data_IF_089554098213
#
_entry.id   IF_089554098213
#
_cell.length_a   1.000
_cell.length_b   1.000
_cell.length_c   1.000
_cell.angle_alpha   90.00
_cell.angle_beta   90.00
_cell.angle_gamma   90.00
#
_symmetry.space_group_name_H-M   'P 1'
#
loop_
_entity.id
_entity.type
_entity.pdbx_description
1 polymer ?
#
# COMPACT_ATOMS: atom_id res chain seq x y z
N UNK A 1 -12.95 -2.50 -9.92
CA UNK A 1 -11.86 -3.43 -8.63
C UNK A 1 -12.68 -3.21 -7.46
N UNK A 2 -13.73 -4.30 -6.97
CA UNK A 2 -14.40 -4.18 -5.75
C UNK A 2 -13.44 -4.53 -4.51
N UNK A 3 -13.58 -3.17 -3.74
CA UNK A 3 -12.83 -2.86 -2.27
C UNK A 3 -13.47 -3.95 -1.87
N UNK A 4 -12.67 -4.66 -0.56
CA UNK A 4 -13.37 -5.34 0.19
C UNK A 4 -13.84 -4.46 1.32
N UNK A 5 -15.23 -4.17 1.98
CA UNK A 5 -15.48 -3.51 3.06
C UNK A 5 -14.73 -3.47 4.52
N UNK A 6 -14.33 -5.05 4.93
CA UNK A 6 -13.75 -5.54 5.74
C UNK A 6 -12.16 -4.74 5.39
N UNK A 7 -11.52 -4.78 5.03
CA UNK A 7 -9.85 -4.42 4.40
C UNK A 7 -9.45 -3.34 3.30
N UNK A 8 -10.28 -2.05 3.53
CA UNK A 8 -10.46 -0.76 2.77
C UNK A 8 -9.29 -0.63 1.90
N UNK A 9 -7.98 -0.84 3.07
CA UNK A 9 -6.62 -0.48 2.44
C UNK A 9 -5.71 -2.12 1.71
N UNK A 10 -6.66 -3.41 1.12
CA UNK A 10 -6.40 -4.30 0.52
C UNK A 10 -5.61 -4.56 -0.50
N UNK A 11 -4.89 -4.74 -1.05
CA UNK A 11 -4.62 -4.63 -2.77
C UNK A 11 -5.08 -5.66 -3.70
N UNK A 12 -6.10 -5.44 -3.67
CA UNK A 12 -7.42 -6.22 -4.78
C UNK A 12 -6.54 -7.18 -5.81
N UNK A 13 -5.79 -6.33 -6.72
CA UNK A 13 -4.69 -7.14 -7.36
C UNK A 13 -3.73 -8.44 -7.14
N UNK A 14 -3.52 -8.38 -5.96
CA UNK A 14 -2.40 -9.24 -5.12
C UNK A 14 -3.38 -11.07 -4.82
N UNK A 15 -4.47 -10.20 -4.22
CA UNK A 15 -5.13 -11.41 -4.21
C UNK A 15 -6.09 -12.17 -4.87
N UNK A 16 -5.87 -11.19 -6.24
CA UNK A 16 -7.01 -11.72 -7.37
C UNK A 16 -5.46 -12.75 -8.53
N UNK A 17 -4.44 -12.50 -7.66
CA UNK A 17 -3.40 -13.04 -8.68
C UNK A 17 -3.02 -14.56 -8.05
N UNK A 18 -2.94 -14.52 -6.42
CA UNK A 18 -2.81 -15.14 -5.55
C UNK A 18 -3.92 -16.48 -5.64
N UNK A 19 -5.38 -15.93 -5.90
CA UNK A 19 -6.05 -17.11 -6.15
C UNK A 19 -6.23 -17.72 -7.70
N UNK A 20 -6.02 -17.26 -8.59
CA UNK A 20 -5.79 -16.87 -9.78
C UNK A 20 -4.62 -18.52 -10.04
N UNK A 21 -3.40 -17.92 -9.02
CA UNK A 21 -2.43 -19.16 -9.29
C UNK A 21 -2.54 -20.09 -8.48
N UNK A 22 -3.48 -20.76 -7.37
CA UNK A 22 -3.85 -21.58 -6.56
C UNK A 22 -5.13 -22.19 -7.41
N UNK A 23 -5.77 -21.98 -8.14
CA UNK A 23 -6.76 -22.31 -8.96
C UNK A 23 -6.19 -22.77 -10.44
N UNK A 24 -5.15 -22.64 -11.04
CA UNK A 24 -3.96 -22.97 -11.65
C UNK A 24 -3.54 -24.08 -11.36
N UNK A 25 -2.67 -24.08 -9.83
CA UNK A 25 -2.06 -25.38 -9.79
C UNK A 25 -3.03 -26.45 -8.72
N UNK A 26 -4.14 -26.15 -8.82
CA UNK A 26 -5.05 -27.13 -8.00
C UNK A 26 -5.77 -28.13 -9.72
N UNK A 27 -5.63 -27.24 -10.69
CA UNK A 27 -6.34 -28.15 -12.24
C UNK A 27 -4.93 -28.58 -12.57
N UNK A 28 -3.58 -27.92 -12.56
CA UNK A 28 -2.58 -28.29 -13.42
C UNK A 28 -1.46 -29.57 -12.70
N UNK A 29 -1.00 -28.89 -11.45
CA UNK A 29 -0.09 -29.84 -10.40
C UNK A 29 -0.66 -29.71 -8.71
N UNK A 30 -2.05 -30.58 -8.91
CA UNK A 30 -2.37 -30.80 -7.70
C UNK A 30 -1.06 -30.94 -6.48
N UNK A 31 -0.33 -31.43 -6.67
CA UNK A 31 0.89 -31.75 -5.55
C UNK A 31 1.34 -31.09 -5.18
N UNK A 32 1.62 -29.73 -5.79
CA UNK A 32 2.30 -28.79 -5.23
C UNK A 32 1.81 -27.43 -4.74
N UNK A 33 0.11 -27.55 -4.60
CA UNK A 33 -1.21 -27.07 -4.34
C UNK A 33 -0.43 -26.85 -2.66
N UNK A 34 -0.19 -27.82 -1.83
CA UNK A 34 -0.37 -27.90 -0.59
C UNK A 34 1.04 -27.03 -0.15
N UNK A 35 2.14 -27.30 -1.04
CA UNK A 35 3.15 -26.26 -0.64
C UNK A 35 3.18 -25.08 -1.16
N UNK A 36 2.46 -24.90 -2.32
CA UNK A 36 2.05 -23.16 -2.47
C UNK A 36 1.46 -22.65 -1.16
N UNK A 37 0.06 -23.19 -0.97
CA UNK A 37 -0.68 -22.62 0.56
C UNK A 37 0.28 -22.33 1.52
N UNK A 38 1.33 -23.35 2.04
CA UNK A 38 2.29 -23.42 3.62
C UNK A 38 2.93 -22.20 3.36
N UNK A 39 3.63 -21.88 1.92
CA UNK A 39 4.86 -21.27 1.54
C UNK A 39 3.89 -19.42 1.83
N UNK A 40 2.35 -19.34 1.31
CA UNK A 40 1.65 -18.26 1.31
C UNK A 40 1.19 -17.90 2.70
N UNK A 41 0.96 -18.94 3.70
CA UNK A 41 0.49 -18.62 4.57
C UNK A 41 1.01 -17.90 5.79
N UNK A 42 2.39 -17.83 5.14
CA UNK A 42 2.93 -16.19 6.24
C UNK A 42 2.38 -14.97 5.76
N UNK A 43 1.96 -14.85 4.71
CA UNK A 43 1.16 -13.95 4.00
C UNK A 43 0.18 -13.45 4.46
N UNK A 44 -0.79 -14.36 5.14
CA UNK A 44 -1.73 -14.53 5.77
C UNK A 44 -2.32 -13.58 6.90
N UNK A 45 -2.63 -12.99 7.34
CA UNK A 45 -3.35 -11.89 8.31
C UNK A 45 -3.76 -13.02 9.50
N UNK A 46 -3.03 -12.91 10.32
CA UNK A 46 -3.46 -14.17 11.80
C UNK A 46 -4.72 -13.34 12.19
N UNK A 47 -5.42 -14.46 13.26
CA UNK A 47 -6.71 -14.10 13.54
C UNK A 47 -7.08 -13.23 14.31
N UNK A 48 -5.76 -13.45 15.13
CA UNK A 48 -5.64 -12.33 15.90
C UNK A 48 -5.18 -11.19 16.10
N UNK A 49 -4.65 -10.82 14.99
CA UNK A 49 -4.76 -9.25 14.23
C UNK A 49 -6.08 -8.17 14.53
N UNK A 50 -5.40 -7.02 15.37
CA UNK A 50 -6.06 -6.20 15.79
C UNK A 50 -5.68 -4.73 14.93
N UNK A 51 -6.18 -4.12 14.25
CA UNK A 51 -6.63 -2.80 13.89
C UNK A 51 -6.09 -1.88 14.78
N UNK A 52 -5.39 -0.86 14.55
CA UNK A 52 -4.89 0.29 15.20
C UNK A 52 -5.73 1.34 14.31
N UNK A 53 -6.41 1.89 14.42
CA UNK A 53 -7.24 3.14 13.86
C UNK A 53 -6.03 5.05 14.37
N UNK A 54 -5.66 5.41 13.09
CA UNK A 54 -4.97 6.89 14.18
C UNK A 54 -5.80 7.86 12.88
N UNK A 55 -6.39 8.39 13.60
CA UNK A 55 -7.39 9.61 13.24
C UNK A 55 -6.29 10.97 12.77
N UNK A 56 -5.34 11.20 14.00
CA UNK A 56 -5.14 12.23 13.58
C UNK A 56 -3.56 12.07 13.43
N UNK A 57 -3.17 11.30 12.18
CA UNK A 57 -1.74 11.12 11.38
C UNK A 57 -0.88 11.80 10.45
N UNK A 58 -1.71 12.38 10.08
CA UNK A 58 -1.50 13.86 9.49
C UNK A 58 -1.96 15.07 10.20
N UNK A 59 -1.42 16.28 10.43
CA UNK A 59 -1.86 17.10 11.58
C UNK A 59 -2.43 17.87 10.54
N UNK A 60 -3.50 18.98 11.10
CA UNK A 60 -3.92 20.44 9.88
C UNK A 60 -3.09 21.17 9.44
N UNK A 61 -1.76 21.12 10.40
CA UNK A 61 -0.53 22.20 9.77
C UNK A 61 -0.15 21.86 8.33
N UNK A 62 0.59 20.38 8.62
CA UNK A 62 0.99 19.21 8.07
C UNK A 62 -0.18 19.11 5.93
N UNK A 63 -0.78 19.11 6.63
CA UNK A 63 -1.82 18.66 5.58
C UNK A 63 -2.30 20.43 5.10
N UNK A 64 -2.30 21.53 5.71
CA UNK A 64 -2.15 22.78 4.87
C UNK A 64 -0.51 22.71 3.71
N UNK A 65 0.49 22.35 5.16
CA UNK A 65 1.66 22.71 4.22
C UNK A 65 1.78 21.62 2.30
N UNK A 66 1.27 20.18 2.85
CA UNK A 66 1.47 19.45 1.57
C UNK A 66 0.65 19.83 0.73
N UNK A 67 -0.90 20.38 0.85
CA UNK A 67 -1.52 21.51 -0.62
C UNK A 67 -0.74 22.54 -0.97
N UNK A 68 -0.24 23.51 -0.01
CA UNK A 68 0.97 24.68 -1.10
C UNK A 68 1.65 24.04 -1.88
N UNK A 69 2.77 23.07 -1.35
CA UNK A 69 3.57 22.30 -2.17
C UNK A 69 2.94 21.57 -3.42
N UNK A 70 1.51 20.98 -3.31
CA UNK A 70 1.17 20.16 -4.42
C UNK A 70 0.81 21.38 -5.62
N UNK A 71 -0.05 22.44 -5.07
CA UNK A 71 -0.68 23.67 -5.62
C UNK A 71 0.37 24.44 -6.18
N UNK A 72 2.00 24.54 -6.02
CA UNK A 72 3.04 25.36 -6.45
C UNK A 72 4.05 24.42 -6.97
N UNK A 73 3.74 22.71 -7.25
CA UNK A 73 4.81 21.76 -7.81
C UNK A 73 4.34 22.69 -9.49
N UNK A 74 5.37 23.00 -10.21
CA UNK A 74 5.31 23.33 -11.63
C UNK A 74 4.88 21.90 -12.29
N UNK A 75 4.98 22.16 -13.36
CA UNK A 75 4.68 20.53 -14.67
C UNK A 75 5.82 19.65 -14.53
N UNK A 76 7.04 20.35 -14.73
CA UNK A 76 8.52 20.03 -14.50
C UNK A 76 8.99 19.26 -14.22
N UNK A 77 8.63 19.26 -12.66
CA UNK A 77 9.00 18.47 -11.13
C UNK A 77 8.01 17.31 -11.31
N UNK A 78 7.06 16.99 -12.08
CA UNK A 78 6.58 15.91 -11.94
C UNK A 78 6.87 14.30 -13.14
N UNK A 79 6.94 13.59 -12.55
CA UNK A 79 7.71 12.51 -13.01
C UNK A 79 7.07 11.82 -14.19
N UNK A 80 7.31 12.57 -15.49
CA UNK A 80 6.35 12.14 -16.75
C UNK A 80 6.14 10.86 -17.22
N UNK A 81 7.43 9.92 -16.70
CA UNK A 81 7.32 8.68 -17.21
C UNK A 81 6.11 8.11 -16.11
N UNK A 82 5.97 7.84 -15.07
CA UNK A 82 5.16 7.44 -13.80
C UNK A 82 3.74 7.93 -14.83
N UNK A 83 3.41 9.20 -15.36
CA UNK A 83 2.10 9.04 -16.13
C UNK A 83 1.76 8.15 -17.17
N UNK A 84 2.73 8.06 -18.06
CA UNK A 84 2.83 6.74 -19.14
C UNK A 84 2.47 5.82 -18.41
N UNK A 85 3.07 4.88 -17.52
CA UNK A 85 3.57 3.45 -17.36
C UNK A 85 2.47 3.53 -15.91
N UNK A 86 1.78 4.50 -15.43
CA UNK A 86 0.99 4.30 -13.93
C UNK A 86 -0.15 5.13 -14.42
N UNK A 87 -0.45 6.39 -15.29
CA UNK A 87 -1.20 6.60 -15.29
C UNK A 87 -1.87 8.32 -14.31
N UNK A 88 -0.67 7.94 -13.32
CA UNK A 88 -0.26 8.83 -12.28
C UNK A 88 0.39 10.34 -12.68
N UNK A 89 0.49 11.23 -11.88
CA UNK A 89 1.13 12.37 -11.44
C UNK A 89 2.05 12.20 -10.09
N UNK A 90 3.29 12.15 -10.04
CA UNK A 90 4.10 11.57 -9.04
C UNK A 90 5.16 12.74 -9.15
N UNK A 91 5.71 13.15 -8.02
CA UNK A 91 6.63 14.23 -7.28
C UNK A 91 7.61 12.85 -6.52
N UNK A 92 9.14 13.20 -6.45
CA UNK A 92 9.66 12.10 -5.67
C UNK A 92 10.95 13.46 -5.05
N UNK A 93 10.93 12.68 -4.26
CA UNK A 93 12.26 12.74 -2.34
C UNK A 93 11.45 14.51 -2.47
N UNK A 94 10.27 15.33 -2.40
CA UNK A 94 10.30 16.46 -2.22
C UNK A 94 10.70 16.41 -0.64
N UNK A 95 11.25 16.95 0.26
CA UNK A 95 11.56 17.19 1.69
C UNK A 95 10.68 16.99 2.59
N UNK A 96 9.72 18.09 2.43
CA UNK A 96 8.35 17.71 3.24
C UNK A 96 7.70 16.31 3.43
N UNK A 97 7.69 15.53 2.38
CA UNK A 97 7.57 14.66 2.49
C UNK A 97 8.01 13.40 2.65
N UNK A 98 9.35 13.15 2.72
CA UNK A 98 10.18 12.68 3.05
C UNK A 98 10.00 12.58 4.73
N UNK A 99 10.15 14.24 5.18
CA UNK A 99 9.92 14.29 6.90
C UNK A 99 8.81 13.86 7.17
N UNK A 100 7.27 13.93 6.58
CA UNK A 100 6.86 13.12 7.02
C UNK A 100 6.76 11.77 7.16
N UNK A 101 7.02 10.89 6.35
CA UNK A 101 7.01 9.64 6.10
C UNK A 101 8.21 9.53 7.59
N UNK A 102 9.18 10.07 7.71
CA UNK A 102 10.30 9.82 8.48
C UNK A 102 9.39 9.69 10.03
N UNK A 103 9.30 10.68 10.46
CA UNK A 103 7.98 10.71 11.34
C UNK A 103 6.44 9.37 11.16
N UNK A 104 5.81 9.58 10.28
CA UNK A 104 4.90 8.36 10.09
C UNK A 104 5.38 7.01 10.74
N UNK A 105 6.97 6.81 10.12
CA UNK A 105 7.32 5.34 10.47
C UNK A 105 7.95 5.28 11.68
N UNK A 106 8.49 6.55 12.35
CA UNK A 106 8.44 6.07 13.98
C UNK A 106 7.36 5.83 14.31
N UNK A 107 6.17 6.76 14.39
CA UNK A 107 4.73 7.00 15.00
C UNK A 107 4.05 5.02 14.54
N UNK A 108 4.42 4.46 13.57
CA UNK A 108 3.76 3.29 13.39
C UNK A 108 4.90 2.47 13.79
N UNK A 109 5.81 2.08 13.65
CA UNK A 109 6.61 0.99 14.58
C UNK A 109 6.80 1.46 15.67
N UNK A 110 6.52 2.26 16.74
CA UNK A 110 6.26 2.38 18.06
C UNK A 110 4.57 1.45 18.22
N UNK A 111 3.72 1.53 17.50
CA UNK A 111 2.54 1.84 17.83
C UNK A 111 2.63 -0.47 17.22
N UNK A 112 3.51 -0.75 16.81
CA UNK A 112 3.31 -1.92 15.92
C UNK A 112 4.51 -2.99 16.04
N UNK A 113 5.68 -2.37 16.98
CA UNK A 113 6.29 -3.12 17.65
C UNK A 113 7.90 -3.53 16.30
#
# INVERSE_FOLDING_TARGET
MKVTPRFPWYDSPWMNRHAAAREYLAQNTPDTLQTFDTAMDKLRTRPDFKVIEIEDFIDATDHAAARDVIRDTGKSQFEMHELKTFGRLVIHNHTLFNDLQARMAERVGALVG
#
